data_IF_914325899156
#
_entry.id   IF_914325899156
#
_cell.length_a   1.000
_cell.length_b   1.000
_cell.length_c   1.000
_cell.angle_alpha   90.00
_cell.angle_beta   90.00
_cell.angle_gamma   90.00
#
_symmetry.space_group_name_H-M   'P 1'
#
loop_
_entity.id
_entity.type
_entity.pdbx_description
1 polymer ?
#
# COMPACT_ATOMS: atom_id res chain seq x y z
N UNK A 1 16.42 -8.10 4.10
CA UNK A 1 14.92 -8.21 4.58
C UNK A 1 14.76 -6.35 4.55
N UNK A 2 13.44 -6.56 4.29
CA UNK A 2 12.26 -5.68 4.67
C UNK A 2 11.53 -5.73 5.56
N UNK A 3 11.71 -4.38 6.21
CA UNK A 3 10.72 -4.23 7.60
C UNK A 3 9.63 -3.09 7.51
N UNK A 4 8.70 -2.87 8.01
CA UNK A 4 7.44 -1.77 8.05
C UNK A 4 7.79 -1.26 9.42
N UNK A 5 7.77 0.23 9.39
CA UNK A 5 8.00 0.52 10.51
C UNK A 5 6.98 2.40 10.13
N UNK A 6 6.40 3.04 11.09
CA UNK A 6 5.39 3.86 11.04
C UNK A 6 6.06 4.96 10.83
N UNK A 7 5.74 5.83 10.11
CA UNK A 7 6.11 7.19 9.65
C UNK A 7 6.38 8.02 10.19
N UNK A 8 7.08 8.90 10.37
CA UNK A 8 7.21 9.83 11.27
C UNK A 8 6.65 11.56 10.28
N UNK A 9 6.14 12.09 10.93
CA UNK A 9 5.45 13.31 10.45
C UNK A 9 6.24 14.37 9.51
N UNK A 10 7.53 14.34 9.98
CA UNK A 10 8.71 14.77 9.29
C UNK A 10 9.38 13.88 8.08
N UNK A 11 8.88 12.90 8.01
CA UNK A 11 9.35 11.97 6.42
C UNK A 11 8.02 11.68 5.16
N UNK A 12 7.01 13.39 5.80
CA UNK A 12 6.19 12.97 4.81
C UNK A 12 6.81 13.53 3.35
N UNK A 13 7.41 14.65 3.29
CA UNK A 13 7.77 15.59 2.36
C UNK A 13 8.84 14.20 1.52
N UNK A 14 9.33 13.41 1.62
CA UNK A 14 10.47 12.17 1.23
C UNK A 14 9.07 11.38 0.75
N UNK A 15 8.01 10.87 1.86
CA UNK A 15 7.16 9.83 0.84
C UNK A 15 6.56 10.78 -0.57
N UNK A 16 6.27 11.95 -0.13
CA UNK A 16 5.77 12.64 -1.40
C UNK A 16 6.86 12.49 -2.68
N UNK A 17 7.77 12.84 -2.82
CA UNK A 17 9.06 12.89 -3.42
C UNK A 17 8.89 11.61 -4.32
N UNK A 18 8.78 10.59 -3.54
CA UNK A 18 8.67 8.52 -4.24
C UNK A 18 7.49 8.85 -5.42
N UNK A 19 6.38 9.68 -4.70
CA UNK A 19 5.26 9.53 -5.62
C UNK A 19 5.05 10.27 -7.12
N UNK A 20 6.29 11.15 -6.99
CA UNK A 20 6.75 11.56 -8.30
C UNK A 20 7.05 11.17 -9.44
N UNK A 21 7.72 9.93 -9.10
CA UNK A 21 8.10 9.00 -10.00
C UNK A 21 7.25 8.45 -10.93
N UNK A 22 7.43 8.28 -12.27
CA UNK A 22 7.24 8.16 -13.53
C UNK A 22 6.24 6.76 -13.58
N UNK A 23 7.15 5.77 -12.92
CA UNK A 23 6.65 4.35 -12.96
C UNK A 23 5.40 4.28 -11.41
N UNK A 24 5.18 5.15 -10.93
CA UNK A 24 3.83 5.33 -9.68
C UNK A 24 2.77 6.75 -10.21
N UNK A 25 3.42 7.34 -10.63
CA UNK A 25 2.55 8.69 -10.94
C UNK A 25 1.29 8.49 -12.07
N UNK A 26 1.87 7.28 -13.21
CA UNK A 26 0.89 6.71 -13.81
C UNK A 26 -0.37 6.19 -12.94
N UNK A 27 -0.28 5.63 -12.10
CA UNK A 27 -1.26 4.31 -11.16
C UNK A 27 -1.64 5.18 -9.90
N UNK A 28 -1.31 6.66 -9.65
CA UNK A 28 -1.53 7.00 -8.44
C UNK A 28 -2.08 8.45 -8.91
N UNK A 29 -3.29 8.73 -8.10
CA UNK A 29 -4.11 10.47 -8.09
C UNK A 29 -2.73 11.64 -7.49
N UNK A 30 -2.38 12.17 -7.92
CA UNK A 30 -1.61 13.28 -7.49
C UNK A 30 -1.97 13.85 -5.78
N UNK A 31 -0.80 13.85 -5.37
CA UNK A 31 -1.52 14.10 -3.53
C UNK A 31 -0.47 14.94 -3.45
N UNK A 32 -1.02 16.29 -2.68
CA UNK A 32 -0.15 17.48 -2.36
C UNK A 32 0.25 17.05 -1.04
N UNK A 33 1.38 17.68 -0.69
CA UNK A 33 1.80 17.28 0.61
C UNK A 33 1.20 17.75 1.97
N UNK A 34 0.26 18.44 1.67
CA UNK A 34 -1.12 19.09 2.55
C UNK A 34 -1.94 17.61 2.71
N UNK A 35 -2.23 17.34 1.91
CA UNK A 35 -3.26 16.43 1.48
C UNK A 35 -2.62 14.78 2.44
N UNK A 36 -1.05 14.74 2.03
CA UNK A 36 -0.11 13.52 3.31
C UNK A 36 -0.71 14.13 4.49
N UNK A 37 -0.03 15.13 4.93
CA UNK A 37 -0.27 15.76 6.24
C UNK A 37 -1.73 15.60 7.13
N UNK A 38 -2.55 16.11 5.96
CA UNK A 38 -3.99 16.21 6.56
C UNK A 38 -4.65 14.52 7.02
N UNK A 39 -4.11 13.88 5.93
CA UNK A 39 -4.42 11.97 5.89
C UNK A 39 -3.96 11.37 6.85
N UNK A 40 -2.51 11.97 7.07
CA UNK A 40 -1.51 11.51 8.26
C UNK A 40 -2.29 11.44 9.66
N UNK A 41 -2.55 12.46 10.02
CA UNK A 41 -3.71 12.80 11.36
C UNK A 41 -4.80 12.33 11.48
N UNK A 42 -5.40 11.30 10.15
CA UNK A 42 -6.78 10.57 10.75
C UNK A 42 -6.53 9.17 11.78
N UNK A 43 -7.29 9.04 12.60
CA UNK A 43 -7.03 8.00 13.02
C UNK A 43 -7.20 6.29 12.76
N UNK A 44 -8.04 6.60 11.88
CA UNK A 44 -8.09 5.24 11.13
C UNK A 44 -6.65 4.80 9.94
N UNK A 45 -5.82 6.07 9.66
CA UNK A 45 -4.84 5.96 8.64
C UNK A 45 -3.38 5.45 9.25
N UNK A 46 -3.01 4.64 8.30
CA UNK A 46 -1.60 4.65 9.18
C UNK A 46 -0.93 4.37 7.96
N UNK A 47 0.37 5.27 8.46
CA UNK A 47 1.51 5.33 6.73
C UNK A 47 2.55 4.38 7.28
N UNK A 48 3.16 3.45 6.88
CA UNK A 48 4.14 2.44 7.50
C UNK A 48 5.47 3.15 6.22
N UNK A 49 6.51 3.00 6.23
CA UNK A 49 7.76 3.43 5.93
C UNK A 49 8.33 1.40 5.39
N UNK A 50 8.47 1.39 4.30
CA UNK A 50 9.60 0.23 3.96
C UNK A 50 10.82 0.07 4.20
N UNK A 51 11.21 0.07 4.91
CA UNK A 51 12.73 0.16 5.48
C UNK A 51 13.65 -1.38 4.69
N UNK A 52 14.88 -0.59 4.12
CA UNK A 52 15.69 -1.51 3.55
C UNK A 52 16.87 -2.28 4.72
N UNK A 53 17.06 -2.93 3.87
CA UNK A 53 18.48 -3.90 4.88
C UNK A 53 19.29 -2.79 5.74
N UNK A 54 19.50 -1.72 4.99
CA UNK A 54 20.65 -0.94 4.93
C UNK A 54 20.00 0.46 5.72
N UNK A 55 18.99 -0.18 6.48
CA UNK A 55 17.61 1.23 6.89
C UNK A 55 17.65 2.37 6.23
N UNK A 56 17.29 2.35 4.63
CA UNK A 56 17.25 3.26 3.83
C UNK A 56 14.99 3.11 3.85
N UNK A 57 14.64 3.73 3.31
CA UNK A 57 13.31 4.31 3.15
C UNK A 57 13.12 3.93 1.53
N UNK A 58 12.81 2.99 1.38
CA UNK A 58 12.59 1.97 0.20
C UNK A 58 11.28 2.31 -0.71
N UNK A 59 10.21 2.61 -0.22
CA UNK A 59 9.04 3.25 -0.25
C UNK A 59 8.25 3.13 0.89
N UNK A 60 6.69 3.31 0.51
CA UNK A 60 5.57 3.54 2.23
C UNK A 60 4.32 2.67 1.87
N UNK A 61 3.61 2.60 2.40
CA UNK A 61 2.70 1.98 2.52
C UNK A 61 1.45 3.04 3.02
N UNK A 62 -0.04 2.93 2.68
CA UNK A 62 -0.66 4.00 3.16
C UNK A 62 -2.18 3.07 3.63
N UNK A 63 -2.23 2.80 4.79
CA UNK A 63 -3.29 1.53 5.63
C UNK A 63 -4.94 2.22 6.03
N UNK A 64 -5.79 1.92 5.56
CA UNK A 64 -7.05 2.44 6.15
C UNK A 64 -7.85 1.23 7.45
N UNK A 65 -7.85 1.20 8.39
CA UNK A 65 -8.72 0.25 9.17
C UNK A 65 -10.28 0.32 9.07
N UNK A 66 -10.74 -0.43 8.92
CA UNK A 66 -12.36 -0.69 8.83
C UNK A 66 -12.78 -1.70 10.10
N UNK A 67 -13.97 -1.74 10.53
CA UNK A 67 -14.50 -2.42 11.55
C UNK A 67 -13.81 -3.78 11.43
N UNK A 68 -14.13 -4.26 10.60
CA UNK A 68 -13.84 -5.68 9.72
C UNK A 68 -12.58 -6.27 9.15
N UNK A 69 -12.18 -5.24 8.48
CA UNK A 69 -10.71 -5.31 7.22
C UNK A 69 -9.74 -3.79 7.57
N UNK A 70 -8.79 -4.40 6.73
CA UNK A 70 -7.90 -3.07 6.54
C UNK A 70 -7.77 -3.00 5.22
N UNK A 71 -7.63 -2.03 4.31
CA UNK A 71 -7.73 -1.41 3.43
C UNK A 71 -6.02 -1.25 3.10
N UNK A 72 -5.56 -1.61 2.05
CA UNK A 72 -4.11 -0.87 1.17
C UNK A 72 -4.67 -0.21 0.48
N UNK A 73 -4.82 1.42 1.02
CA UNK A 73 -4.77 2.49 0.33
C UNK A 73 -3.65 3.06 -0.87
N UNK A 74 -2.73 2.87 -0.73
CA UNK A 74 -1.10 3.06 -1.45
C UNK A 74 -0.41 2.08 -0.89
N UNK A 75 0.64 1.86 -2.19
CA UNK A 75 2.16 1.51 -2.20
C UNK A 75 3.05 1.83 -2.82
N UNK A 76 3.63 2.26 -2.58
CA UNK A 76 4.92 3.20 -3.53
C UNK A 76 6.12 2.04 -3.04
N UNK A 77 6.79 1.83 -4.30
CA UNK A 77 8.27 0.99 -3.99
C UNK A 77 9.26 2.46 -4.97
N UNK A 78 10.23 2.59 -4.32
CA UNK A 78 11.69 3.43 -5.25
C UNK A 78 11.77 2.96 -6.58
N UNK A 79 11.79 3.04 -7.41
CA UNK A 79 12.57 2.09 -8.38
C UNK A 79 13.68 2.06 -8.10
N UNK A 80 14.44 2.10 -7.20
CA UNK A 80 15.92 1.61 -6.96
C UNK A 80 15.49 0.23 -5.84
N UNK A 81 14.37 0.00 -5.69
CA UNK A 81 14.28 -0.69 -4.96
C UNK A 81 13.09 -2.12 -5.47
N UNK A 82 12.81 -1.78 -6.96
CA UNK A 82 11.52 -2.46 -7.42
C UNK A 82 12.06 -4.12 -7.68
N UNK A 83 10.83 -4.70 -7.33
CA UNK A 83 10.86 -6.26 -7.09
C UNK A 83 10.94 -6.99 -5.77
N UNK A 84 10.67 -5.59 -4.96
CA UNK A 84 10.16 -6.21 -3.56
C UNK A 84 8.92 -6.75 -3.10
N UNK A 85 7.45 -6.22 -4.04
CA UNK A 85 5.94 -6.01 -3.91
C UNK A 85 5.93 -7.43 -3.15
N UNK A 86 6.62 -8.56 -3.49
CA UNK A 86 6.11 -10.19 -2.49
C UNK A 86 5.93 -9.72 -1.38
N UNK A 87 7.66 -9.60 -1.57
CA UNK A 87 8.48 -9.57 0.16
C UNK A 87 7.62 -8.31 1.13
N UNK A 88 6.71 -7.07 0.53
CA UNK A 88 6.51 -6.43 1.41
C UNK A 88 5.30 -6.56 1.66
N UNK A 89 4.40 -7.23 0.59
CA UNK A 89 3.06 -7.65 0.69
C UNK A 89 2.75 -8.92 1.61
N UNK A 90 3.88 -9.38 2.05
CA UNK A 90 3.98 -10.54 3.23
C UNK A 90 4.24 -10.04 4.69
N UNK A 91 5.27 -9.28 5.17
CA UNK A 91 5.25 -8.36 5.28
C UNK A 91 3.91 -7.60 5.96
N UNK A 92 3.62 -6.90 5.46
CA UNK A 92 2.07 -6.32 5.20
C UNK A 92 1.02 -7.09 6.07
N UNK A 93 0.98 -8.23 5.59
CA UNK A 93 0.24 -9.58 6.07
C UNK A 93 0.07 -9.92 7.49
N UNK A 94 1.33 -10.08 8.04
CA UNK A 94 1.95 -10.30 9.29
C UNK A 94 1.48 -8.97 10.41
N UNK A 95 2.26 -7.90 9.64
CA UNK A 95 1.47 -6.19 10.30
C UNK A 95 -0.25 -6.36 10.61
N UNK A 96 -0.72 -6.47 9.41
CA UNK A 96 -2.25 -6.73 9.87
C UNK A 96 -2.89 -7.46 11.10
N UNK A 97 -2.35 -8.87 10.84
CA UNK A 97 -2.79 -9.71 11.51
C UNK A 97 -2.30 -9.34 13.66
N UNK A 98 -1.27 -8.93 13.65
CA UNK A 98 -0.37 -8.28 14.52
C UNK A 98 -0.70 -7.02 15.11
N UNK A 99 -1.51 -6.38 14.25
CA UNK A 99 -2.04 -4.94 14.81
C UNK A 99 -3.04 -4.67 14.91
N UNK A 100 -3.90 -4.95 14.16
CA UNK A 100 -5.34 -4.86 13.85
C UNK A 100 -6.17 -5.76 14.41
N UNK A 101 -6.40 -7.17 14.82
CA UNK A 101 -6.39 -8.45 14.75
C UNK A 101 -7.60 -8.38 13.96
N UNK A 102 -7.54 -8.10 12.86
CA UNK A 102 -8.32 -8.64 11.78
C UNK A 102 -7.83 -9.53 10.78
N UNK A 103 -8.64 -10.42 9.67
CA UNK A 103 -8.14 -11.36 8.79
C UNK A 103 -8.06 -11.30 7.65
N UNK A 104 -8.84 -10.01 6.85
CA UNK A 104 -8.98 -9.59 5.54
C UNK A 104 -8.18 -8.11 5.48
N UNK A 105 -7.51 -8.08 4.54
CA UNK A 105 -7.11 -7.41 3.33
C UNK A 105 -7.83 -7.02 2.10
N UNK A 106 -8.01 -5.69 2.12
CA UNK A 106 -8.59 -5.31 0.43
C UNK A 106 -8.12 -4.52 -0.12
N UNK A 107 -8.41 -4.15 -1.64
CA UNK A 107 -7.12 -3.11 -1.84
C UNK A 107 -7.83 -2.83 -3.51
N UNK A 108 -8.13 -1.71 -4.17
CA UNK A 108 -8.32 -1.73 -5.31
C UNK A 108 -7.42 -1.16 -6.43
N UNK A 109 -7.57 -2.07 -7.77
CA UNK A 109 -6.24 -1.41 -8.67
C UNK A 109 -6.47 -1.58 -10.23
N UNK A 110 -6.13 -0.53 -10.94
CA UNK A 110 -6.40 -0.21 -12.14
C UNK A 110 -6.31 -1.33 -13.39
N UNK A 111 -6.99 -1.88 -13.55
CA UNK A 111 -7.06 -2.99 -14.21
C UNK A 111 -6.18 -2.93 -15.12
N UNK A 112 -5.85 -2.11 -15.97
CA UNK A 112 -4.24 -1.64 -17.23
C UNK A 112 -3.11 -2.09 -16.28
N UNK A 113 -3.00 -1.59 -15.01
CA UNK A 113 -2.04 -1.97 -14.36
C UNK A 113 -1.37 -3.43 -14.17
N UNK A 114 -1.03 -3.98 -15.29
CA UNK A 114 -1.08 -5.15 -15.13
C UNK A 114 0.07 -5.98 -14.00
N UNK A 115 0.86 -5.02 -14.09
CA UNK A 115 1.92 -5.78 -12.75
C UNK A 115 1.64 -5.83 -11.51
N UNK A 116 0.64 -5.43 -11.12
CA UNK A 116 0.39 -4.93 -9.95
C UNK A 116 -1.10 -5.70 -9.55
N UNK A 117 -2.10 -6.44 -10.92
CA UNK A 117 -2.91 -7.38 -10.56
C UNK A 117 -2.02 -8.35 -10.60
N UNK A 118 -1.29 -8.63 -11.57
CA UNK A 118 -0.39 -9.80 -11.48
C UNK A 118 0.19 -10.35 -10.26
N UNK A 119 0.82 -9.36 -9.11
CA UNK A 119 1.04 -9.43 -8.18
C UNK A 119 0.18 -9.78 -6.79
N UNK A 120 -1.21 -9.33 -7.06
CA UNK A 120 -1.97 -9.61 -5.99
C UNK A 120 -2.97 -11.03 -5.94
N UNK A 121 -2.61 -11.06 -7.67
CA UNK A 121 -3.22 -12.74 -7.75
C UNK A 121 -2.46 -13.82 -7.39
N UNK A 122 -0.71 -13.62 -7.53
CA UNK A 122 0.00 -14.34 -7.34
C UNK A 122 0.09 -14.80 -5.71
N UNK A 123 0.11 -13.40 -5.22
CA UNK A 123 -0.20 -13.55 -4.07
C UNK A 123 -1.24 -14.29 -2.87
N UNK A 124 -2.39 -14.71 -4.13
CA UNK A 124 -3.61 -15.39 -3.55
C UNK A 124 -4.92 -14.93 -2.89
N UNK A 125 -4.80 -13.19 -3.88
CA UNK A 125 -5.86 -12.27 -3.48
C UNK A 125 -7.10 -12.46 -4.57
N UNK A 126 -8.30 -12.74 -4.28
CA UNK A 126 -9.61 -12.58 -5.42
C UNK A 126 -10.09 -11.56 -5.45
N UNK A 127 -10.42 -11.15 -6.96
CA UNK A 127 -11.28 -10.53 -7.10
C UNK A 127 -12.90 -10.60 -6.48
N UNK A 128 -13.50 -9.36 -6.35
CA UNK A 128 -14.68 -9.46 -5.33
C UNK A 128 -15.61 -8.40 -6.15
N UNK A 129 -14.92 -7.25 -6.89
CA UNK A 129 -15.96 -6.17 -7.43
C UNK A 129 -15.46 -5.45 -8.38
N UNK A 130 -16.14 -4.68 -9.27
CA UNK A 130 -15.24 -4.08 -10.23
C UNK A 130 -15.80 -2.40 -10.17
N UNK A 131 -14.98 -1.26 -10.68
CA UNK A 131 -15.53 -0.05 -10.73
C UNK A 131 -14.60 0.76 -12.12
N UNK A 132 -15.09 1.65 -11.22
CA UNK A 132 -14.78 3.01 -12.21
C UNK A 132 -13.69 4.41 -10.93
N UNK A 133 -12.63 4.77 -11.60
CA UNK A 133 -12.35 5.85 -10.78
C UNK A 133 -11.52 6.54 -11.76
N UNK A 134 -11.49 7.72 -11.97
CA UNK A 134 -11.24 8.68 -12.41
C UNK A 134 -11.12 8.68 -14.29
N UNK A 135 -12.22 7.81 -14.75
CA UNK A 135 -12.30 7.51 -15.72
C UNK A 135 -11.85 6.53 -16.31
N UNK A 136 -10.97 5.40 -14.99
CA UNK A 136 -10.32 4.22 -15.83
C UNK A 136 -11.35 2.93 -15.08
N UNK A 137 -11.09 1.76 -15.47
CA UNK A 137 -11.59 0.66 -14.99
C UNK A 137 -10.51 0.21 -13.34
N UNK A 138 -11.49 0.09 -12.36
CA UNK A 138 -10.78 -0.65 -11.59
C UNK A 138 -11.22 -2.31 -10.58
N UNK A 139 -10.50 -2.79 -10.21
CA UNK A 139 -10.72 -3.81 -9.55
C UNK A 139 -10.40 -4.02 -8.45
N UNK A 140 -11.63 -4.83 -7.27
CA UNK A 140 -11.50 -4.76 -6.16
C UNK A 140 -11.06 -6.13 -5.52
N UNK A 141 -9.97 -6.44 -5.11
CA UNK A 141 -8.89 -7.76 -4.78
C UNK A 141 -9.28 -7.79 -2.97
N UNK A 142 -9.71 -8.79 -2.47
CA UNK A 142 -9.25 -8.91 -1.01
C UNK A 142 -8.94 -10.79 -0.54
N UNK A 143 -8.21 -10.95 0.24
CA UNK A 143 -7.82 -12.03 1.03
C UNK A 143 -7.63 -11.93 2.30
N UNK A 144 -8.04 -13.32 2.72
CA UNK A 144 -8.52 -13.50 4.15
C UNK A 144 -7.31 -14.04 4.47
N UNK A 145 -6.55 -13.59 5.30
CA UNK A 145 -5.03 -14.11 6.34
C UNK A 145 -5.61 -14.78 7.23
N UNK A 146 -4.30 -16.11 6.93
CA UNK A 146 -4.47 -17.00 7.79
C UNK A 146 -3.60 -16.75 9.35
N UNK A 147 -4.15 -17.25 10.58
CA UNK A 147 -3.60 -16.78 11.87
C UNK A 147 -1.83 -17.18 11.68
N UNK A 148 -1.29 -16.29 12.81
CA UNK A 148 -0.13 -16.84 12.44
C UNK A 148 0.33 -18.12 13.50
#
# INVERSE_FOLDING_TARGET
MYILKKTKYGELTHLKTLSTQKHIAKNLNPKSLEKFQEEFTQKEITFLNILSPTNEIAGYLILKETDTSVQLKRIVIDEKYLGIGTEVMKELEVYVLEHYGVHEVWLDVYVDNKRAVGLYVKLGYVRYNIGVENHRKVWFYKKILKAL
#
